data_IF_347764364822
#
_entry.id   IF_347764364822
#
_cell.length_a   1.000
_cell.length_b   1.000
_cell.length_c   1.000
_cell.angle_alpha   90.00
_cell.angle_beta   90.00
_cell.angle_gamma   90.00
#
_symmetry.space_group_name_H-M   'P 1'
#
loop_
_entity.id
_entity.type
_entity.pdbx_description
1 polymer ?
#
# COMPACT_ATOMS: atom_id res chain seq x y z
N UNK A 1 0.02 -19.02 -4.71
CA UNK A 1 0.78 -18.14 -5.95
C UNK A 1 1.02 -16.74 -5.71
N UNK A 2 1.77 -15.96 -5.75
CA UNK A 2 1.52 -14.49 -5.96
C UNK A 2 0.02 -13.82 -6.13
N UNK A 3 -0.27 -14.31 -7.59
CA UNK A 3 -1.82 -14.29 -7.67
C UNK A 3 -3.04 -14.16 -6.93
N UNK A 4 -2.88 -15.82 -5.99
CA UNK A 4 -3.65 -15.94 -5.08
C UNK A 4 -3.81 -14.91 -3.95
N UNK A 5 -2.26 -14.82 -3.40
CA UNK A 5 -2.42 -13.82 -2.46
C UNK A 5 -2.43 -12.22 -2.67
N UNK A 6 -2.44 -11.48 -3.80
CA UNK A 6 -2.75 -10.42 -4.79
C UNK A 6 -4.86 -10.42 -4.85
N UNK A 7 -5.14 -11.33 -4.91
CA UNK A 7 -6.84 -11.56 -5.02
C UNK A 7 -7.31 -11.02 -3.67
N UNK A 8 -6.37 -11.59 -2.72
CA UNK A 8 -6.88 -12.08 -1.24
C UNK A 8 -6.48 -10.70 -0.26
N UNK A 9 -6.02 -10.22 -0.76
CA UNK A 9 -5.47 -8.60 0.13
C UNK A 9 -6.57 -7.37 -1.10
N UNK A 10 -7.02 -8.02 -2.45
CA UNK A 10 -7.72 -6.94 -3.07
C UNK A 10 -9.23 -6.92 -2.71
N UNK A 11 -9.51 -8.55 -2.25
CA UNK A 11 -10.97 -8.20 -1.13
C UNK A 11 -11.04 -8.21 0.31
N UNK A 12 -9.63 -8.53 0.74
CA UNK A 12 -9.56 -8.13 2.17
C UNK A 12 -9.25 -6.52 2.66
N UNK A 13 -8.74 -5.69 1.36
CA UNK A 13 -8.92 -4.31 2.00
C UNK A 13 -8.90 -3.48 0.31
N UNK A 14 -10.88 -3.55 0.40
CA UNK A 14 -11.01 -2.74 -1.11
C UNK A 14 -10.59 -1.20 -0.96
N UNK A 15 -10.79 -0.30 -1.99
CA UNK A 15 -10.67 1.15 -1.35
C UNK A 15 -11.70 0.65 -3.58
N UNK A 16 -13.17 1.82 -3.20
CA UNK A 16 -13.63 2.33 -3.99
C UNK A 16 -13.63 3.27 -4.48
N UNK A 17 -13.23 4.82 -3.56
CA UNK A 17 -12.89 5.65 -4.02
C UNK A 17 -12.34 7.02 -2.52
N UNK A 18 -11.25 7.60 -3.03
CA UNK A 18 -10.19 8.47 -2.06
C UNK A 18 -11.26 9.98 -1.88
N UNK A 19 -11.98 9.83 -2.53
CA UNK A 19 -12.96 10.92 -2.36
C UNK A 19 -14.17 11.14 -1.17
N UNK A 20 -14.32 9.59 -1.00
CA UNK A 20 -15.22 9.54 -0.12
C UNK A 20 -14.45 8.32 1.65
N UNK A 21 -13.50 7.76 0.65
CA UNK A 21 -12.63 7.21 1.76
C UNK A 21 -11.80 7.84 2.07
N UNK A 22 -11.51 8.02 3.65
CA UNK A 22 -10.21 8.73 4.14
C UNK A 22 -8.94 7.59 3.44
N UNK A 23 -8.11 8.46 3.12
CA UNK A 23 -7.12 7.60 2.62
C UNK A 23 -6.02 6.99 4.05
N UNK A 24 -5.81 7.83 4.72
CA UNK A 24 -5.47 7.20 6.13
C UNK A 24 -5.68 5.75 6.62
N UNK A 25 -7.17 5.69 6.81
CA UNK A 25 -7.90 4.44 7.22
C UNK A 25 -7.96 3.21 5.79
N UNK A 26 -7.38 3.58 4.96
CA UNK A 26 -6.84 2.16 3.72
C UNK A 26 -5.56 1.90 4.12
N UNK A 27 -4.92 2.92 4.58
CA UNK A 27 -3.34 2.42 4.74
C UNK A 27 -3.15 1.95 5.58
N UNK A 28 -4.11 2.18 6.88
CA UNK A 28 -4.14 1.45 8.12
C UNK A 28 -4.61 -0.20 8.37
N UNK A 29 -5.38 -0.21 7.10
CA UNK A 29 -6.55 -1.55 6.49
C UNK A 29 -5.03 -1.95 5.99
N UNK A 30 -4.17 -1.53 5.08
CA UNK A 30 -3.40 -2.02 4.06
C UNK A 30 -2.35 -2.71 4.99
N UNK A 31 -1.68 -1.82 6.32
CA UNK A 31 -0.36 -2.07 6.90
C UNK A 31 -0.85 -3.17 7.60
N UNK A 32 -2.14 -3.27 8.66
CA UNK A 32 -2.66 -4.30 9.41
C UNK A 32 -2.20 -5.76 8.56
N UNK A 33 -3.05 -5.89 7.39
CA UNK A 33 -2.68 -6.87 6.17
C UNK A 33 -1.56 -7.47 5.99
N UNK A 34 -0.76 -6.51 5.93
CA UNK A 34 0.61 -6.71 5.66
C UNK A 34 1.14 -7.49 7.06
N UNK A 35 0.94 -7.17 8.38
CA UNK A 35 1.77 -7.70 9.36
C UNK A 35 1.35 -9.07 9.26
N UNK A 36 -0.23 -8.83 9.58
CA UNK A 36 -1.29 -10.62 9.48
C UNK A 36 -0.44 -11.44 8.32
N UNK A 37 -0.24 -10.66 7.51
CA UNK A 37 -0.04 -11.91 5.69
C UNK A 37 1.07 -11.60 5.60
N UNK A 38 2.53 -11.73 5.73
CA UNK A 38 4.10 -11.76 5.81
C UNK A 38 4.27 -12.64 4.29
N UNK A 39 3.07 -13.21 4.17
CA UNK A 39 3.72 -13.93 2.94
C UNK A 39 3.71 -13.50 2.02
N UNK A 40 2.58 -12.46 1.52
CA UNK A 40 2.87 -11.99 0.24
C UNK A 40 3.67 -10.59 0.43
N UNK A 41 4.10 -9.79 1.21
CA UNK A 41 5.54 -9.30 1.09
C UNK A 41 6.68 -9.58 0.68
N UNK A 42 6.85 -11.20 1.38
CA UNK A 42 8.03 -12.17 0.32
C UNK A 42 8.31 -12.33 -0.84
N UNK A 43 6.43 -12.98 -1.41
CA UNK A 43 6.44 -13.33 -2.65
C UNK A 43 6.48 -12.34 -3.77
N UNK A 44 6.00 -10.75 -2.97
CA UNK A 44 6.37 -9.22 -4.10
C UNK A 44 7.78 -9.46 -4.81
N UNK A 45 8.55 -9.49 -3.55
CA UNK A 45 9.93 -9.79 -2.99
C UNK A 45 10.52 -9.95 -4.13
N UNK A 46 9.92 -11.34 -3.82
CA UNK A 46 11.05 -12.61 -4.53
C UNK A 46 10.79 -12.68 -6.23
N UNK A 47 9.39 -12.27 -6.65
CA UNK A 47 9.55 -11.77 -8.20
C UNK A 47 10.29 -10.76 -8.41
N UNK A 48 10.35 -9.62 -7.75
CA UNK A 48 10.82 -8.64 -8.32
C UNK A 48 12.47 -9.11 -8.63
N UNK A 49 13.15 -10.32 -7.45
CA UNK A 49 14.42 -10.51 -7.25
C UNK A 49 14.33 -11.19 -8.53
N UNK A 50 13.51 -11.79 -9.19
CA UNK A 50 13.74 -13.09 -10.00
C UNK A 50 13.78 -13.21 -11.37
N UNK A 51 12.56 -11.76 -11.74
CA UNK A 51 12.19 -11.61 -12.90
C UNK A 51 12.58 -9.96 -13.36
N UNK A 52 13.33 -10.14 -14.22
CA UNK A 52 14.61 -8.70 -14.98
C UNK A 52 13.25 -8.13 -15.51
N UNK A 53 12.38 -8.56 -16.55
CA UNK A 53 11.92 -7.65 -17.38
C UNK A 53 10.20 -8.15 -17.23
N UNK A 54 9.84 -9.37 -18.50
CA UNK A 54 8.62 -10.00 -18.02
C UNK A 54 8.49 -10.60 -17.06
N UNK A 55 6.73 -9.96 -16.38
CA UNK A 55 6.74 -10.64 -15.03
C UNK A 55 5.13 -11.62 -15.56
N UNK A 56 4.86 -13.03 -14.65
CA UNK A 56 3.82 -13.68 -15.11
C UNK A 56 2.38 -12.62 -14.87
N UNK A 57 1.50 -12.98 -15.65
CA UNK A 57 0.18 -12.27 -15.97
C UNK A 57 0.06 -10.83 -15.66
N UNK A 58 0.78 -10.16 -16.44
CA UNK A 58 1.19 -8.71 -15.81
C UNK A 58 0.27 -7.90 -16.53
N UNK A 59 -0.08 -8.32 -17.45
CA UNK A 59 -1.45 -7.33 -17.71
C UNK A 59 -2.84 -7.05 -16.83
N UNK A 60 -3.28 -8.26 -17.06
CA UNK A 60 -3.83 -8.90 -15.84
C UNK A 60 -3.81 -8.44 -14.65
N UNK A 61 -2.11 -8.13 -13.95
CA UNK A 61 -2.08 -7.53 -12.94
C UNK A 61 -2.34 -6.43 -12.78
N UNK A 62 -1.83 -5.64 -14.10
CA UNK A 62 -2.26 -4.15 -14.23
C UNK A 62 -3.60 -3.29 -14.30
N UNK A 63 -4.37 -4.08 -14.69
CA UNK A 63 -5.96 -4.26 -14.82
C UNK A 63 -6.00 -4.19 -13.29
N UNK A 64 -5.99 -5.52 -11.85
CA UNK A 64 -5.93 -5.06 -10.88
C UNK A 64 -5.27 -4.31 -10.37
N UNK A 65 -4.06 -3.27 -10.52
CA UNK A 65 -3.90 -2.58 -9.55
C UNK A 65 -4.35 -1.01 -10.17
N UNK A 66 -5.01 -1.00 -11.23
CA UNK A 66 -6.21 -0.04 -12.37
C UNK A 66 -6.67 0.79 -11.50
N UNK A 67 -7.72 0.20 -10.34
CA UNK A 67 -8.60 0.37 -9.50
C UNK A 67 -8.09 1.28 -8.56
N UNK A 68 -6.83 1.32 -7.94
CA UNK A 68 -6.37 2.02 -7.01
C UNK A 68 -5.88 3.49 -7.61
N UNK A 69 -4.91 3.53 -8.46
CA UNK A 69 -5.01 4.52 -9.77
C UNK A 69 -6.29 4.96 -9.94
N UNK A 70 -7.31 4.70 -10.27
CA UNK A 70 -8.74 5.06 -10.46
C UNK A 70 -9.64 6.15 -9.56
N UNK A 71 -9.30 5.10 -8.22
CA UNK A 71 -9.53 5.79 -7.00
C UNK A 71 -8.87 7.11 -6.43
N UNK A 72 -7.56 6.92 -7.21
CA UNK A 72 -6.40 8.33 -6.58
C UNK A 72 -6.96 9.78 -7.45
N UNK A 73 -7.37 9.05 -9.10
CA UNK A 73 -7.45 10.32 -10.15
C UNK A 73 -8.59 10.81 -9.96
N UNK A 74 -9.59 9.96 -9.45
CA UNK A 74 -10.83 10.49 -9.34
C UNK A 74 -11.33 11.63 -7.93
N UNK A 75 -10.46 11.22 -6.59
CA UNK A 75 -10.53 12.22 -5.88
C UNK A 75 -9.60 13.45 -6.17
N UNK A 76 -8.72 13.18 -6.67
CA UNK A 76 -7.69 14.49 -7.70
C UNK A 76 -8.73 15.75 -8.05
N UNK A 77 -9.35 14.78 -9.18
CA UNK A 77 -10.47 15.69 -10.20
C UNK A 77 -11.68 16.24 -9.11
N UNK A 78 -11.74 15.84 -7.67
CA UNK A 78 -12.97 16.53 -6.86
C UNK A 78 -11.99 17.26 -6.07
N UNK A 79 -10.92 17.47 -6.18
CA UNK A 79 -10.05 18.16 -5.16
C UNK A 79 -9.98 17.66 -3.74
N UNK A 80 -10.32 16.71 -3.68
CA UNK A 80 -10.17 15.27 -1.85
C UNK A 80 -8.78 15.42 -1.77
N UNK A 81 -7.85 15.08 -2.82
CA UNK A 81 -6.61 14.37 -2.59
C UNK A 81 -6.11 15.17 -3.43
N UNK A 82 -4.45 15.95 -3.34
CA UNK A 82 -3.30 16.50 -3.45
C UNK A 82 -3.59 16.00 -5.49
N UNK A 83 -3.62 17.02 -6.34
CA UNK A 83 -3.21 16.67 -7.36
C UNK A 83 -1.72 17.38 -7.76
N UNK A 84 -0.82 17.41 -6.92
CA UNK A 84 0.24 17.71 -7.06
C UNK A 84 1.60 17.01 -7.31
N UNK A 85 1.34 15.30 -7.14
CA UNK A 85 1.61 14.17 -7.67
C UNK A 85 0.74 13.23 -8.56
N UNK A 86 1.53 12.85 -9.71
CA UNK A 86 0.43 11.80 -10.57
C UNK A 86 -0.47 10.86 -9.45
N UNK A 87 -1.40 10.60 -10.19
CA UNK A 87 -2.29 9.72 -8.96
C UNK A 87 -1.76 8.27 -9.03
N UNK A 88 -1.00 8.03 -10.11
CA UNK A 88 0.17 6.41 -9.84
C UNK A 88 0.65 6.24 -9.03
N UNK A 89 1.73 7.46 -9.07
CA UNK A 89 2.82 7.91 -8.57
C UNK A 89 2.36 7.78 -6.95
N UNK A 90 1.30 8.75 -6.57
CA UNK A 90 0.68 8.94 -5.34
C UNK A 90 -0.04 7.54 -4.53
N UNK A 91 -0.83 6.93 -5.49
CA UNK A 91 -1.13 5.25 -5.24
C UNK A 91 0.03 4.33 -4.76
N UNK A 92 1.35 3.97 -5.62
CA UNK A 92 2.70 3.82 -5.56
C UNK A 92 3.19 3.94 -4.11
N UNK A 93 3.38 5.34 -4.14
CA UNK A 93 3.66 5.77 -2.12
C UNK A 93 3.30 5.84 -1.41
N UNK A 94 1.56 5.48 -1.20
CA UNK A 94 0.80 5.42 -0.57
C UNK A 94 1.31 3.43 -0.21
N UNK A 95 0.98 2.75 -1.09
CA UNK A 95 1.25 1.15 -0.98
C UNK A 95 2.88 1.06 -0.23
N UNK A 96 3.62 1.95 -0.65
CA UNK A 96 5.09 1.85 -0.19
C UNK A 96 5.00 1.89 1.24
N UNK A 97 4.39 2.90 1.84
CA UNK A 97 4.00 3.39 3.10
C UNK A 97 3.60 2.38 4.23
N UNK A 98 2.42 1.67 3.48
CA UNK A 98 1.94 0.18 4.04
C UNK A 98 2.78 -0.72 4.28
N UNK A 99 3.51 -1.05 3.24
CA UNK A 99 4.03 -2.24 2.88
C UNK A 99 5.59 -2.80 2.98
N UNK A 100 6.30 -1.31 3.12
CA UNK A 100 8.09 -1.62 3.83
C UNK A 100 8.10 -2.21 4.95
N UNK A 101 6.92 -1.60 6.08
CA UNK A 101 7.94 -2.81 7.44
C UNK A 101 7.79 -4.11 7.52
N UNK A 102 6.27 -4.44 6.90
CA UNK A 102 6.66 -6.43 6.34
C UNK A 102 7.79 -6.47 5.19
N UNK A 103 7.90 -5.92 4.36
CA UNK A 103 9.05 -5.97 3.30
C UNK A 103 10.23 -6.34 4.41
N UNK A 104 10.85 -5.41 5.20
CA UNK A 104 12.22 -5.29 5.52
C UNK A 104 12.35 -5.15 7.34
N UNK A 105 11.48 -6.50 7.82
CA UNK A 105 11.46 -6.54 9.36
C UNK A 105 12.91 -5.57 9.88
N UNK A 106 13.43 -6.56 9.48
CA UNK A 106 15.26 -6.55 10.24
C UNK A 106 15.50 -4.85 10.52
N UNK A 107 14.77 -4.09 9.01
CA UNK A 107 15.41 -2.74 8.61
C UNK A 107 14.53 -2.17 9.90
N UNK A 108 13.54 -2.24 9.80
CA UNK A 108 12.36 -1.88 10.65
C UNK A 108 12.60 -1.90 11.76
N UNK A 109 13.32 -3.18 12.54
CA UNK A 109 13.32 -3.49 13.93
C UNK A 109 14.97 -2.84 14.48
N UNK A 110 15.75 -2.77 13.58
CA UNK A 110 16.70 -1.72 13.56
C UNK A 110 16.43 -0.80 13.65
N UNK A 111 15.78 0.17 13.29
CA UNK A 111 15.35 1.43 12.91
C UNK A 111 14.56 2.11 14.23
N UNK A 112 13.36 1.28 14.32
CA UNK A 112 12.80 1.84 15.54
C UNK A 112 12.44 0.78 16.98
N UNK A 113 13.45 -0.56 16.91
CA UNK A 113 13.65 -1.30 18.43
C UNK A 113 12.48 -2.10 18.13
N UNK A 114 12.30 -2.64 19.10
CA UNK A 114 12.15 -4.37 19.84
C UNK A 114 10.63 -4.31 18.87
N UNK A 115 10.21 -5.83 18.03
CA UNK A 115 8.94 -5.50 17.05
C UNK A 115 7.94 -5.99 17.89
N UNK A 116 7.21 -5.69 18.88
CA UNK A 116 6.02 -5.57 20.20
C UNK A 116 5.00 -4.82 19.88
N UNK A 117 4.26 -5.07 20.29
CA UNK A 117 2.50 -4.72 20.23
C UNK A 117 2.27 -2.91 20.01
N UNK A 118 2.89 -2.86 20.83
CA UNK A 118 3.05 -1.24 21.34
C UNK A 118 3.60 -0.61 20.03
N UNK A 119 4.76 -0.98 19.21
CA UNK A 119 5.65 -0.50 18.48
C UNK A 119 4.81 -0.96 17.14
N UNK A 120 4.28 -2.07 16.68
CA UNK A 120 3.21 -2.61 15.89
C UNK A 120 1.71 -1.14 15.91
N UNK A 121 1.47 -0.82 17.16
CA UNK A 121 0.35 0.81 17.38
C UNK A 121 1.04 1.71 16.84
N UNK A 122 2.29 2.24 17.17
CA UNK A 122 2.94 3.22 17.07
C UNK A 122 3.17 3.32 15.43
N UNK A 123 3.71 1.94 14.24
CA UNK A 123 3.74 2.45 13.20
C UNK A 123 2.92 2.74 12.47
N UNK A 124 1.25 1.93 12.92
CA UNK A 124 0.24 2.34 12.50
C UNK A 124 -0.44 3.45 12.23
N UNK A 125 0.15 3.89 13.40
CA UNK A 125 -0.30 5.39 13.80
C UNK A 125 0.54 6.56 12.71
N UNK A 126 1.29 6.61 12.79
CA UNK A 126 2.61 7.21 11.41
C UNK A 126 2.54 6.90 10.33
N UNK A 127 2.22 5.50 10.21
CA UNK A 127 1.81 5.36 8.80
C UNK A 127 0.44 6.15 8.08
N UNK A 128 -0.20 5.89 9.44
CA UNK A 128 -2.14 6.90 8.44
C UNK A 128 -1.71 8.13 8.87
N UNK A 129 -0.92 8.71 9.65
CA UNK A 129 -0.57 10.30 9.29
C UNK A 129 -0.04 10.63 8.18
N UNK A 130 0.99 9.91 8.43
CA UNK A 130 2.03 10.36 6.86
C UNK A 130 1.36 10.31 5.17
N UNK A 131 0.47 9.24 5.70
CA UNK A 131 -0.50 8.96 3.80
C UNK A 131 -1.11 10.42 4.04
N UNK A 132 -2.18 10.90 5.53
CA UNK A 132 -3.15 11.91 5.37
C UNK A 132 -2.42 13.39 4.64
N UNK A 133 -1.36 13.39 4.93
CA UNK A 133 -0.11 14.50 5.18
C UNK A 133 0.22 14.32 3.33
N UNK A 134 0.50 13.39 2.81
CA UNK A 134 1.05 13.48 1.39
C UNK A 134 -0.18 13.62 0.42
N UNK A 135 -1.26 12.87 1.33
CA UNK A 135 -2.51 13.04 0.31
C UNK A 135 -3.17 14.64 0.19
N UNK A 136 -2.76 15.14 1.33
CA UNK A 136 -3.54 16.51 1.98
C UNK A 136 -3.71 17.78 0.70
N UNK A 137 -4.99 18.04 -0.04
CA UNK A 137 -5.30 19.02 -0.82
C UNK A 137 -4.92 20.70 -0.42
N UNK A 138 -4.13 20.82 -1.41
CA UNK A 138 -3.89 22.54 -0.85
C UNK A 138 -5.06 23.02 0.00
#
# INVERSE_FOLDING_TARGET
>A
MLRTELAKVAKAVPVTSFAEDDIGDYVGRAFDYHCDHPELSRLLRWEGLVFASEVPDEDLRREHYGYKTRAVEDAQRRGAVTATLDADHLAFLILALAGWWSAVPQVARMLTGVDDEAERIRRRASVVEAARRLAKAP
#
